data_IF_779942931891
#
_entry.id   IF_779942931891
#
_cell.length_a   1.000
_cell.length_b   1.000
_cell.length_c   1.000
_cell.angle_alpha   90.00
_cell.angle_beta   90.00
_cell.angle_gamma   90.00
#
_symmetry.space_group_name_H-M   'P 1'
#
loop_
_entity.id
_entity.type
_entity.pdbx_description
1 polymer ?
#
# COMPACT_ATOMS: atom_id res chain seq x y z
N UNK A 1 32.15 14.81 5.28
CA UNK A 1 33.00 14.71 6.81
C UNK A 1 32.52 13.09 6.52
N UNK A 2 33.42 12.54 7.03
CA UNK A 2 33.55 10.86 7.52
C UNK A 2 32.46 10.58 8.74
N UNK A 3 31.70 9.25 8.51
CA UNK A 3 30.51 8.88 9.75
C UNK A 3 30.99 9.33 10.90
N UNK A 4 32.21 9.05 11.31
CA UNK A 4 32.45 9.15 12.86
C UNK A 4 32.85 10.82 12.62
N UNK A 5 33.03 11.60 12.35
CA UNK A 5 33.20 13.25 12.46
C UNK A 5 31.46 13.97 12.17
N UNK A 6 30.70 12.93 11.53
CA UNK A 6 29.68 13.50 11.74
C UNK A 6 28.49 12.96 13.10
N UNK A 7 28.97 11.83 13.50
CA UNK A 7 28.58 11.36 14.61
C UNK A 7 28.92 12.18 15.78
N UNK A 8 30.31 12.61 16.08
CA UNK A 8 31.18 13.21 17.03
C UNK A 8 30.32 14.64 17.04
N UNK A 9 30.19 15.07 15.91
CA UNK A 9 29.03 16.77 15.67
C UNK A 9 28.28 16.67 16.40
N UNK A 10 26.97 15.40 15.99
CA UNK A 10 25.88 15.50 16.72
C UNK A 10 25.95 15.06 18.02
N UNK A 11 27.00 14.41 18.53
CA UNK A 11 26.97 14.12 20.15
C UNK A 11 27.84 15.20 20.64
N UNK A 12 28.48 16.06 20.30
CA UNK A 12 28.65 17.01 20.43
C UNK A 12 27.29 17.97 20.84
N UNK A 13 26.31 18.29 20.57
CA UNK A 13 25.35 19.24 19.82
C UNK A 13 24.38 18.90 20.97
N UNK A 14 23.96 17.74 21.60
CA UNK A 14 23.57 16.90 22.18
C UNK A 14 23.83 17.23 23.82
N UNK A 15 25.23 16.89 24.13
CA UNK A 15 25.88 17.21 25.15
C UNK A 15 25.56 18.36 25.38
N UNK A 16 26.08 19.55 24.71
CA UNK A 16 25.93 21.23 25.25
C UNK A 16 24.13 21.07 24.84
N UNK A 17 23.01 20.17 25.00
CA UNK A 17 21.88 20.14 25.31
C UNK A 17 21.44 19.96 26.36
N UNK A 18 22.36 18.99 26.99
CA UNK A 18 22.12 18.37 28.01
C UNK A 18 22.74 18.72 29.14
N UNK A 19 24.12 19.48 29.16
CA UNK A 19 25.17 19.86 29.93
C UNK A 19 24.71 21.14 30.73
N UNK A 20 23.07 21.83 30.14
CA UNK A 20 22.86 22.97 30.89
C UNK A 20 22.54 22.90 31.95
N UNK A 21 22.29 23.74 33.19
CA UNK A 21 21.84 23.56 34.45
C UNK A 21 20.54 22.96 35.00
N UNK A 22 19.86 23.56 33.73
CA UNK A 22 18.07 23.58 33.85
C UNK A 22 17.45 22.80 33.14
N UNK A 23 17.11 21.28 34.06
CA UNK A 23 16.52 20.20 33.70
C UNK A 23 15.54 20.47 33.05
N UNK A 24 14.66 21.84 32.81
CA UNK A 24 13.55 21.95 32.18
C UNK A 24 13.36 22.44 30.95
N UNK A 25 14.80 22.50 30.11
CA UNK A 25 15.48 22.55 28.79
C UNK A 25 15.35 21.53 28.19
N UNK A 26 15.37 20.67 28.68
CA UNK A 26 15.62 18.74 28.02
C UNK A 26 14.77 18.35 27.82
N UNK A 27 13.68 18.92 28.24
CA UNK A 27 12.12 18.43 27.74
C UNK A 27 11.18 19.65 27.19
N UNK A 28 11.76 20.69 26.71
CA UNK A 28 10.73 21.87 26.30
C UNK A 28 11.01 21.33 24.60
N UNK A 29 9.21 21.57 24.16
CA UNK A 29 9.90 21.33 23.17
C UNK A 29 10.06 22.62 21.77
N UNK A 30 10.08 23.61 22.23
CA UNK A 30 10.81 24.86 21.52
C UNK A 30 12.54 24.48 21.84
N UNK A 31 13.20 24.37 23.18
CA UNK A 31 14.15 24.01 23.06
C UNK A 31 14.87 22.52 22.13
N UNK A 32 13.93 21.65 21.87
CA UNK A 32 13.91 20.41 21.18
C UNK A 32 14.21 20.77 19.75
N UNK A 33 13.43 21.47 19.39
CA UNK A 33 13.11 22.24 17.71
C UNK A 33 14.77 23.16 17.63
N UNK A 34 15.11 23.58 18.24
CA UNK A 34 16.09 24.65 18.34
C UNK A 34 17.35 23.28 18.05
N UNK A 35 17.61 22.80 18.58
CA UNK A 35 18.84 21.61 18.84
C UNK A 35 18.36 20.95 17.42
N UNK A 36 17.07 20.39 17.34
CA UNK A 36 17.26 19.83 16.28
C UNK A 36 17.56 20.58 15.02
N UNK A 37 17.44 21.78 14.76
CA UNK A 37 17.41 22.82 13.76
C UNK A 37 19.26 22.94 13.49
N UNK A 38 19.49 23.17 14.67
CA UNK A 38 21.10 23.11 14.77
C UNK A 38 21.68 22.02 14.32
N UNK A 39 21.38 20.74 14.94
CA UNK A 39 21.60 19.38 14.45
C UNK A 39 21.71 19.62 12.90
N UNK A 40 20.71 19.81 12.12
CA UNK A 40 20.48 20.05 10.76
C UNK A 40 21.66 20.59 9.82
N UNK A 41 21.59 22.05 10.43
CA UNK A 41 22.58 23.26 9.65
C UNK A 41 23.65 22.20 9.85
N UNK A 42 24.09 21.89 11.22
CA UNK A 42 25.23 21.42 10.99
C UNK A 42 26.11 20.32 10.12
N UNK A 43 25.19 19.43 9.84
CA UNK A 43 25.36 18.27 9.20
C UNK A 43 25.38 18.47 8.22
N UNK A 44 24.28 19.97 7.48
CA UNK A 44 23.66 19.99 6.02
C UNK A 44 24.90 21.17 5.50
N UNK A 45 25.58 21.90 6.57
CA UNK A 45 26.11 22.79 6.11
C UNK A 45 27.57 22.25 5.20
N UNK A 46 28.46 21.12 6.18
CA UNK A 46 29.50 20.61 5.85
C UNK A 46 29.44 20.12 4.50
N UNK A 47 28.47 19.81 3.54
CA UNK A 47 28.29 19.69 2.03
C UNK A 47 27.19 19.08 1.64
N UNK A 48 26.41 19.71 1.86
CA UNK A 48 24.69 19.80 0.66
C UNK A 48 25.27 19.60 -0.75
N UNK A 49 25.19 18.32 -1.10
CA UNK A 49 25.73 18.43 -2.50
C UNK A 49 23.88 18.89 -3.57
N UNK A 50 23.10 19.64 -2.55
CA UNK A 50 22.19 20.06 -3.31
C UNK A 50 22.01 21.93 -2.94
N UNK A 51 22.99 22.45 -2.92
CA UNK A 51 23.14 23.86 -2.40
C UNK A 51 22.66 24.60 -3.47
N UNK A 52 22.07 24.34 -4.99
CA UNK A 52 21.43 24.88 -6.22
C UNK A 52 20.06 24.36 -6.01
N UNK A 53 20.07 24.32 -5.00
CA UNK A 53 18.69 23.76 -5.35
C UNK A 53 17.78 24.15 -3.88
N UNK A 54 17.02 25.68 -3.77
CA UNK A 54 16.73 26.30 -2.81
C UNK A 54 15.10 25.57 -2.90
N UNK A 55 14.95 26.13 -1.81
CA UNK A 55 13.10 25.17 -1.65
C UNK A 55 11.66 25.76 -2.86
N UNK A 56 11.84 26.62 -3.35
CA UNK A 56 11.00 26.81 -4.81
C UNK A 56 11.57 25.82 -5.74
N UNK A 57 12.53 26.03 -5.82
CA UNK A 57 12.79 25.13 -7.09
C UNK A 57 13.42 23.63 -6.51
N UNK A 58 13.11 22.71 -5.50
CA UNK A 58 13.14 21.68 -4.91
C UNK A 58 11.80 21.23 -4.78
N UNK A 59 10.90 22.15 -4.59
CA UNK A 59 9.04 21.54 -4.68
C UNK A 59 9.04 21.43 -5.70
N UNK A 60 8.95 22.10 -7.32
CA UNK A 60 9.10 22.27 -8.84
C UNK A 60 9.50 20.34 -9.07
N UNK A 61 10.54 20.69 -8.99
CA UNK A 61 11.13 19.13 -9.42
C UNK A 61 11.23 17.99 -8.81
N UNK A 62 10.24 18.11 -7.51
CA UNK A 62 9.90 17.03 -6.78
C UNK A 62 8.31 16.76 -7.49
N UNK A 63 7.66 17.62 -7.39
CA UNK A 63 6.33 17.35 -8.30
C UNK A 63 6.56 16.88 -9.87
N UNK A 64 7.70 17.13 -10.75
CA UNK A 64 7.77 16.84 -11.78
C UNK A 64 8.79 15.42 -11.74
N UNK A 65 8.87 14.94 -10.63
CA UNK A 65 10.07 13.05 -10.79
C UNK A 65 9.21 12.48 -11.54
N UNK A 66 8.07 12.47 -11.21
CA UNK A 66 6.89 11.63 -12.28
C UNK A 66 6.37 12.25 -13.15
N UNK A 67 6.58 13.04 -13.93
CA UNK A 67 6.36 13.30 -15.10
C UNK A 67 7.04 13.28 -16.35
N UNK A 68 6.37 13.01 -17.38
CA UNK A 68 7.52 13.07 -18.61
C UNK A 68 7.30 14.02 -19.68
N UNK A 69 8.12 14.50 -18.81
CA UNK A 69 8.46 16.03 -19.63
C UNK A 69 9.91 16.20 -19.84
N UNK A 70 10.58 17.21 -20.93
CA UNK A 70 11.54 16.79 -21.23
C UNK A 70 12.67 18.03 -20.34
N UNK A 71 13.88 17.49 -19.95
CA UNK A 71 14.83 17.96 -19.21
C UNK A 71 15.02 19.07 -19.31
N UNK A 72 15.29 19.69 -20.84
CA UNK A 72 15.22 20.83 -20.88
C UNK A 72 14.00 21.50 -20.84
N UNK A 73 12.64 21.67 -20.59
CA UNK A 73 12.12 22.31 -20.21
C UNK A 73 11.59 22.95 -19.06
N UNK A 74 12.14 21.39 -18.01
CA UNK A 74 12.26 21.34 -16.68
C UNK A 74 13.56 22.29 -16.32
N UNK A 75 14.55 22.35 -16.71
CA UNK A 75 15.71 23.30 -16.54
C UNK A 75 15.39 24.98 -17.13
N UNK A 76 14.46 25.07 -18.00
CA UNK A 76 14.25 26.47 -18.53
C UNK A 76 13.48 26.91 -17.37
N UNK A 77 12.23 26.40 -17.29
CA UNK A 77 11.25 26.57 -15.55
C UNK A 77 12.67 26.50 -14.61
N UNK A 78 12.78 26.40 -14.17
CA UNK A 78 13.68 26.14 -13.20
C UNK A 78 14.88 26.82 -13.11
N UNK A 79 15.20 27.39 -14.05
CA UNK A 79 16.20 28.62 -14.23
C UNK A 79 15.52 30.40 -13.98
N UNK A 80 13.86 30.47 -14.00
CA UNK A 80 13.45 31.51 -13.73
C UNK A 80 13.31 31.69 -11.95
N UNK A 81 13.72 30.60 -11.46
CA UNK A 81 13.03 30.55 -10.07
C UNK A 81 14.49 30.98 -9.51
N UNK A 82 14.50 31.77 -8.38
CA UNK A 82 15.95 32.37 -7.82
C UNK A 82 16.69 31.65 -7.07
N UNK A 83 18.18 31.47 -7.50
CA UNK A 83 18.95 30.44 -7.47
C UNK A 83 19.95 30.74 -7.63
N UNK A 84 21.35 29.51 -8.00
CA UNK A 84 22.66 29.84 -8.16
C UNK A 84 22.41 28.97 -9.83
N UNK A 85 23.07 29.64 -10.45
CA UNK A 85 22.66 28.67 -12.08
C UNK A 85 22.76 27.30 -12.58
N UNK A 86 21.91 26.89 -12.96
CA UNK A 86 21.79 25.74 -12.85
C UNK A 86 22.31 24.68 -14.47
N UNK A 87 22.46 23.65 -14.61
CA UNK A 87 22.84 22.80 -15.87
C UNK A 87 21.89 22.03 -16.20
N UNK A 88 21.96 21.39 -17.17
CA UNK A 88 20.51 20.27 -17.12
C UNK A 88 21.05 19.13 -16.56
N UNK A 89 22.27 18.75 -16.35
CA UNK A 89 23.12 17.44 -15.84
C UNK A 89 22.79 17.99 -14.01
N UNK A 90 22.58 19.26 -13.85
CA UNK A 90 22.30 19.31 -12.04
C UNK A 90 20.81 18.44 -12.00
N UNK A 91 20.05 19.07 -12.92
CA UNK A 91 18.63 18.42 -12.80
C UNK A 91 18.25 16.76 -13.08
N UNK A 92 19.25 16.31 -14.37
CA UNK A 92 19.00 15.31 -13.99
C UNK A 92 19.94 14.33 -12.98
N UNK A 93 20.63 15.04 -12.08
CA UNK A 93 21.34 14.47 -11.01
C UNK A 93 20.42 14.68 -9.92
N UNK A 94 19.52 15.78 -9.81
CA UNK A 94 18.78 15.89 -8.81
C UNK A 94 17.53 14.64 -9.08
N UNK A 95 16.66 14.70 -10.10
CA UNK A 95 15.53 13.90 -10.45
C UNK A 95 16.22 12.60 -9.99
N UNK A 96 17.41 11.87 -10.44
CA UNK A 96 18.10 10.35 -10.04
C UNK A 96 18.00 10.32 -8.78
N UNK A 97 18.47 11.74 -7.88
CA UNK A 97 19.04 11.27 -6.64
C UNK A 97 17.62 11.37 -5.80
N UNK A 98 16.21 12.30 -5.81
CA UNK A 98 15.00 12.01 -5.74
C UNK A 98 13.84 10.46 -5.98
N UNK A 99 14.45 10.13 -7.31
CA UNK A 99 14.07 8.41 -7.22
C UNK A 99 14.61 7.57 -6.28
N UNK A 100 16.05 8.14 -6.01
CA UNK A 100 16.60 7.34 -5.20
C UNK A 100 16.04 7.46 -3.72
N UNK A 101 15.77 8.40 -3.44
CA UNK A 101 15.01 9.15 -1.85
C UNK A 101 13.32 8.57 -1.77
N UNK A 102 13.26 7.41 -2.67
CA UNK A 102 12.20 7.39 -3.29
C UNK A 102 10.55 7.91 -3.91
N UNK A 103 10.94 8.88 -4.57
CA UNK A 103 9.70 9.68 -5.38
C UNK A 103 9.59 8.81 -6.40
N UNK A 104 8.39 8.60 -6.89
CA UNK A 104 8.11 7.81 -8.28
C UNK A 104 8.57 8.28 -9.38
N UNK A 105 9.22 7.55 -10.40
CA UNK A 105 9.65 7.78 -11.99
C UNK A 105 8.35 7.70 -12.37
N UNK A 106 8.32 8.30 -13.59
CA UNK A 106 7.60 8.36 -14.83
C UNK A 106 7.79 6.91 -15.51
N UNK A 107 5.75 6.06 -15.14
CA UNK A 107 5.65 5.09 -15.58
C UNK A 107 5.43 5.21 -17.39
N UNK A 108 6.07 4.46 -17.93
CA UNK A 108 6.21 4.00 -19.19
C UNK A 108 4.70 3.97 -20.19
N UNK A 109 3.93 3.46 -18.81
CA UNK A 109 2.69 2.83 -19.42
C UNK A 109 2.00 4.43 -19.49
N UNK A 110 1.97 5.32 -19.13
CA UNK A 110 1.16 6.52 -18.98
C UNK A 110 2.06 7.56 -19.70
N UNK A 111 3.16 7.26 -20.82
CA UNK A 111 4.29 7.95 -21.58
C UNK A 111 3.18 8.82 -22.47
N UNK A 112 2.42 7.49 -23.73
CA UNK A 112 1.96 8.63 -24.58
C UNK A 112 0.94 9.47 -24.29
N UNK A 113 0.09 9.59 -23.23
CA UNK A 113 -0.98 9.87 -22.59
C UNK A 113 -0.63 11.72 -21.85
N UNK A 114 0.69 11.23 -20.94
CA UNK A 114 0.87 12.36 -20.59
C UNK A 114 2.23 13.29 -21.87
N UNK A 115 2.92 12.31 -23.09
CA UNK A 115 3.62 13.70 -23.95
C UNK A 115 2.10 14.31 -24.75
N UNK A 116 1.15 13.54 -24.97
CA UNK A 116 0.40 14.51 -25.83
C UNK A 116 -0.62 15.28 -24.85
N UNK A 117 -0.69 15.02 -23.75
CA UNK A 117 -1.02 16.60 -22.57
C UNK A 117 -0.04 17.65 -22.62
N UNK A 118 1.28 16.90 -22.39
CA UNK A 118 2.40 18.02 -22.50
C UNK A 118 2.61 18.59 -24.11
N UNK A 119 2.42 18.05 -24.79
CA UNK A 119 2.43 19.31 -26.09
C UNK A 119 1.24 19.72 -26.10
N UNK A 120 -0.14 19.30 -26.16
CA UNK A 120 -1.19 20.17 -25.64
C UNK A 120 -1.18 21.53 -25.31
N UNK A 121 -0.50 21.62 -23.97
CA UNK A 121 -1.02 22.56 -22.80
C UNK A 121 0.84 23.66 -23.30
N UNK A 122 1.74 23.01 -23.83
CA UNK A 122 2.87 23.74 -24.18
C UNK A 122 2.16 24.55 -25.35
N UNK A 123 2.07 24.30 -26.61
CA UNK A 123 1.40 24.80 -27.06
C UNK A 123 0.24 26.09 -27.37
N UNK A 124 -0.35 26.00 -25.69
CA UNK A 124 -1.07 26.82 -25.12
C UNK A 124 -0.59 27.92 -24.57
N UNK A 125 0.61 27.71 -24.31
CA UNK A 125 1.56 28.68 -23.50
C UNK A 125 1.41 28.56 -22.10
N UNK A 126 0.90 27.42 -21.94
CA UNK A 126 0.30 27.22 -20.21
C UNK A 126 1.88 26.65 -19.77
N UNK A 127 2.04 27.18 -18.46
CA UNK A 127 3.16 27.63 -17.53
C UNK A 127 3.72 26.15 -16.87
N UNK A 128 4.92 25.93 -16.97
CA UNK A 128 5.00 24.30 -16.79
C UNK A 128 4.83 23.81 -15.26
N UNK A 129 4.60 24.89 -14.10
CA UNK A 129 4.20 24.65 -12.76
C UNK A 129 3.10 23.89 -12.88
N UNK A 130 1.90 24.57 -13.64
CA UNK A 130 0.33 24.10 -13.90
C UNK A 130 0.97 22.60 -14.62
N UNK A 131 1.47 22.20 -15.80
CA UNK A 131 1.84 21.52 -16.48
C UNK A 131 2.02 20.03 -15.42
N UNK A 132 2.68 20.44 -15.14
CA UNK A 132 3.12 19.53 -13.98
C UNK A 132 1.52 19.14 -13.13
N UNK A 133 1.28 19.90 -12.54
CA UNK A 133 -0.18 19.58 -11.70
C UNK A 133 -1.03 18.92 -12.75
N UNK A 134 -0.90 19.27 -14.00
CA UNK A 134 -2.48 18.54 -14.49
C UNK A 134 -1.91 17.24 -15.20
N UNK A 135 -0.58 16.86 -15.66
CA UNK A 135 0.02 15.68 -15.56
C UNK A 135 -0.04 14.77 -14.00
N UNK A 136 0.33 14.80 -12.71
CA UNK A 136 0.11 13.97 -11.79
C UNK A 136 -1.43 14.11 -11.67
N UNK A 137 -2.36 14.73 -11.58
CA UNK A 137 -3.65 15.09 -11.84
C UNK A 137 -3.88 13.36 -12.65
N UNK A 138 -3.61 13.83 -14.05
CA UNK A 138 -4.10 12.60 -14.83
C UNK A 138 -3.40 11.39 -14.47
N UNK A 139 -2.46 10.99 -14.44
CA UNK A 139 -1.64 9.82 -13.97
C UNK A 139 -2.46 9.23 -12.38
N UNK A 140 -2.50 10.10 -11.20
CA UNK A 140 -3.54 9.79 -10.57
C UNK A 140 -5.01 9.60 -10.80
N UNK A 141 -5.40 9.75 -11.90
CA UNK A 141 -7.28 9.28 -12.31
C UNK A 141 -6.80 8.16 -13.15
N UNK A 142 -5.71 7.98 -13.87
CA UNK A 142 -5.65 6.91 -14.41
C UNK A 142 -5.31 5.27 -13.82
N UNK A 143 -4.55 5.35 -12.72
CA UNK A 143 -3.83 4.65 -11.79
C UNK A 143 -5.83 4.20 -11.27
N UNK A 144 -6.08 5.28 -10.48
CA UNK A 144 -7.66 5.34 -10.22
C UNK A 144 -7.86 4.09 -10.84
N UNK A 145 -8.58 4.83 -11.76
CA UNK A 145 -9.55 3.73 -13.53
C UNK A 145 -9.08 2.36 -12.93
N UNK A 146 -7.64 2.04 -12.96
CA UNK A 146 -6.90 0.54 -13.27
C UNK A 146 -7.55 0.03 -12.39
N UNK A 147 -7.10 0.46 -11.01
CA UNK A 147 -7.53 -0.21 -9.71
C UNK A 147 -8.65 -0.50 -9.33
N UNK A 148 -9.88 0.76 -9.72
CA UNK A 148 -10.79 -0.05 -9.43
C UNK A 148 -11.32 -1.37 -10.91
N UNK A 149 -11.00 -1.42 -11.44
CA UNK A 149 -11.61 -1.95 -12.85
C UNK A 149 -10.44 -3.70 -12.47
N UNK A 150 -9.53 -3.32 -11.68
CA UNK A 150 -8.64 -4.61 -11.09
C UNK A 150 -9.72 -5.21 -9.75
N UNK A 151 -10.31 -4.39 -9.11
CA UNK A 151 -10.89 -4.64 -8.10
C UNK A 151 -12.50 -5.55 -8.48
N UNK A 152 -13.05 -4.27 -9.52
CA UNK A 152 -14.37 -4.97 -9.90
C UNK A 152 -14.16 -6.96 -10.74
N UNK A 153 -13.07 -6.90 -11.63
CA UNK A 153 -12.67 -7.77 -11.93
C UNK A 153 -11.99 -9.29 -11.06
N UNK A 154 -11.49 -8.40 -9.87
CA UNK A 154 -11.75 -9.63 -8.38
C UNK A 154 -12.28 -9.81 -7.73
N UNK A 155 -13.64 -9.24 -7.98
CA UNK A 155 -15.11 -9.26 -7.49
C UNK A 155 -15.40 -10.11 -8.25
N UNK A 156 -15.75 -10.02 -9.41
CA UNK A 156 -16.38 -11.27 -10.77
C UNK A 156 -15.91 -12.28 -10.37
N UNK A 157 -14.48 -12.84 -10.59
CA UNK A 157 -13.82 -14.01 -10.44
C UNK A 157 -14.18 -14.49 -9.30
N UNK A 158 -14.13 -13.89 -8.17
CA UNK A 158 -14.83 -14.49 -6.51
C UNK A 158 -16.11 -14.92 -6.84
N UNK A 159 -16.96 -13.96 -7.44
CA UNK A 159 -18.46 -13.96 -7.47
C UNK A 159 -18.74 -15.76 -8.49
N UNK A 160 -18.02 -15.40 -9.38
CA UNK A 160 -18.12 -16.92 -9.86
C UNK A 160 -17.43 -18.19 -9.51
N UNK A 161 -16.21 -17.97 -8.68
CA UNK A 161 -15.47 -19.36 -7.74
C UNK A 161 -16.48 -19.62 -6.88
N UNK A 162 -17.41 -18.23 -6.44
CA UNK A 162 -18.20 -18.93 -5.20
C UNK A 162 -20.04 -19.78 -5.68
N UNK A 163 -20.50 -19.02 -7.37
CA UNK A 163 -21.21 -19.81 -7.46
C UNK A 163 -21.20 -21.01 -8.28
N UNK A 164 -19.74 -21.29 -8.55
CA UNK A 164 -19.64 -22.54 -9.07
C UNK A 164 -19.54 -23.44 -8.24
N UNK A 165 -18.43 -23.51 -6.87
CA UNK A 165 -18.49 -24.17 -5.57
C UNK A 165 -20.21 -24.12 -4.98
N UNK A 166 -20.89 -23.28 -4.80
CA UNK A 166 -22.50 -23.45 -4.77
C UNK A 166 -23.49 -24.62 -5.71
N UNK A 167 -23.00 -24.55 -6.92
CA UNK A 167 -23.60 -25.33 -7.72
C UNK A 167 -23.52 -26.86 -7.77
N UNK A 168 -21.64 -27.42 -7.53
CA UNK A 168 -20.87 -28.07 -7.26
C UNK A 168 -21.58 -28.64 -6.07
N UNK A 169 -21.64 -28.28 -4.93
CA UNK A 169 -22.30 -28.84 -3.91
C UNK A 169 -23.47 -29.21 -4.18
N UNK A 170 -24.55 -28.47 -4.62
CA UNK A 170 -25.71 -28.62 -5.00
C UNK A 170 -26.21 -29.75 -6.12
N UNK A 171 -25.52 -29.93 -7.05
CA UNK A 171 -25.51 -31.24 -7.34
C UNK A 171 -24.74 -32.74 -7.09
N UNK A 172 -24.52 -32.44 -6.21
CA UNK A 172 -23.69 -33.34 -4.73
C UNK A 172 -22.32 -33.62 -4.87
N UNK A 173 -21.80 -33.04 -5.64
CA UNK A 173 -20.65 -32.62 -5.68
C UNK A 173 -19.48 -33.08 -4.48
N UNK A 174 -18.21 -33.84 -4.08
CA UNK A 174 -17.74 -33.39 -3.10
C UNK A 174 -16.89 -31.95 -3.11
N UNK A 175 -17.19 -31.82 -1.80
CA UNK A 175 -17.07 -29.35 -2.04
C UNK A 175 -16.06 -29.31 -0.60
N UNK A 176 -15.22 -28.51 -0.86
CA UNK A 176 -14.62 -27.24 0.26
C UNK A 176 -15.91 -26.61 0.86
N UNK A 177 -15.50 -26.04 2.51
CA UNK A 177 -16.40 -25.17 3.10
C UNK A 177 -17.02 -24.03 2.60
N UNK A 178 -18.20 -24.26 2.10
CA UNK A 178 -19.00 -23.05 1.15
C UNK A 178 -19.92 -22.20 2.02
N UNK A 179 -20.20 -20.69 1.71
CA UNK A 179 -21.64 -20.71 2.41
C UNK A 179 -22.82 -20.80 1.44
N UNK A 180 -24.00 -21.15 1.71
CA UNK A 180 -24.90 -21.51 0.86
C UNK A 180 -25.81 -20.07 1.01
N UNK A 181 -26.75 -19.62 -0.30
CA UNK A 181 -27.33 -18.30 -0.30
C UNK A 181 -27.11 -16.93 0.84
N UNK A 182 -27.72 -17.30 1.85
CA UNK A 182 -27.29 -16.06 2.98
C UNK A 182 -26.91 -16.54 4.50
N UNK A 183 -27.06 -17.89 4.43
CA UNK A 183 -26.63 -18.58 5.29
C UNK A 183 -25.73 -18.20 5.81
N UNK A 184 -25.09 -18.19 7.56
CA UNK A 184 -24.34 -17.71 8.12
C UNK A 184 -23.22 -18.85 8.45
N UNK A 185 -23.86 -20.09 8.22
CA UNK A 185 -23.09 -21.49 8.08
C UNK A 185 -22.48 -21.88 7.10
N UNK A 186 -20.98 -22.94 7.81
CA UNK A 186 -20.65 -22.97 6.41
C UNK A 186 -21.23 -24.82 5.98
N UNK A 187 -20.74 -24.98 4.93
CA UNK A 187 -21.58 -26.52 4.33
C UNK A 187 -19.94 -27.15 3.69
N UNK A 188 -19.73 -28.27 3.67
CA UNK A 188 -19.12 -29.06 2.83
C UNK A 188 -19.61 -30.39 2.62
N UNK A 189 -19.41 -31.02 1.27
CA UNK A 189 -19.56 -32.57 1.31
C UNK A 189 -17.80 -33.63 0.95
N UNK A 190 -18.05 -34.71 1.96
CA UNK A 190 -17.06 -35.31 1.73
C UNK A 190 -17.64 -36.77 1.70
N UNK A 191 -16.92 -37.64 0.64
CA UNK A 191 -17.78 -38.78 0.66
C UNK A 191 -19.23 -38.95 0.22
N UNK A 192 -19.82 -38.10 -0.72
CA UNK A 192 -21.12 -37.73 -0.39
C UNK A 192 -22.36 -37.77 0.53
N UNK A 193 -21.31 -37.53 2.07
CA UNK A 193 -21.95 -37.36 3.24
C UNK A 193 -21.92 -35.48 3.10
N UNK A 194 -23.15 -34.64 4.21
CA UNK A 194 -23.02 -33.43 3.90
C UNK A 194 -23.04 -32.77 5.72
N UNK A 195 -21.95 -32.08 5.76
CA UNK A 195 -21.87 -31.37 7.35
C UNK A 195 -22.26 -29.99 7.22
N UNK A 196 -22.69 -29.81 8.14
CA UNK A 196 -23.08 -28.03 8.47
C UNK A 196 -21.70 -27.67 9.26
N UNK A 197 -21.43 -26.08 9.77
CA UNK A 197 -20.96 -25.92 10.20
C UNK A 197 -21.08 -24.20 11.45
N UNK A 198 -21.57 -24.26 12.06
CA UNK A 198 -22.48 -23.42 12.81
C UNK A 198 -21.70 -23.21 13.85
N UNK A 199 -21.68 -21.55 13.88
CA UNK A 199 -21.18 -20.64 14.96
C UNK A 199 -21.64 -20.98 16.42
N UNK A 200 -21.22 -21.45 17.25
CA UNK A 200 -21.92 -20.91 18.65
C UNK A 200 -21.89 -19.53 19.51
N UNK A 201 -22.53 -19.12 20.11
CA UNK A 201 -22.32 -18.18 21.19
C UNK A 201 -21.00 -18.14 21.88
N UNK A 202 -20.56 -19.11 22.10
CA UNK A 202 -19.64 -19.04 23.16
C UNK A 202 -18.02 -19.28 21.82
N UNK A 203 -18.19 -18.88 20.66
CA UNK A 203 -17.54 -18.35 19.46
C UNK A 203 -16.78 -20.02 19.19
N UNK A 204 -17.17 -20.82 19.24
CA UNK A 204 -16.58 -22.41 19.14
C UNK A 204 -17.52 -22.66 17.84
N UNK A 205 -17.06 -23.55 16.92
CA UNK A 205 -17.87 -24.42 15.60
C UNK A 205 -18.68 -25.45 16.65
N UNK A 206 -19.79 -25.52 16.29
CA UNK A 206 -20.01 -26.73 16.17
C UNK A 206 -20.76 -27.62 14.63
N UNK A 207 -19.59 -28.69 14.41
CA UNK A 207 -19.84 -29.70 13.24
C UNK A 207 -21.20 -30.81 13.57
N UNK A 208 -22.26 -30.48 12.87
CA UNK A 208 -23.07 -31.41 12.22
C UNK A 208 -23.12 -32.12 11.08
N UNK A 209 -23.42 -32.87 10.85
CA UNK A 209 -24.15 -33.61 9.74
C UNK A 209 -25.35 -33.48 9.66
N UNK A 210 -25.95 -33.61 8.11
CA UNK A 210 -27.02 -32.89 7.61
C UNK A 210 -27.42 -34.18 6.52
N UNK A 211 -28.87 -34.39 6.36
CA UNK A 211 -29.06 -35.21 5.49
C UNK A 211 -29.84 -34.07 3.95
N UNK A 212 -30.26 -33.47 4.35
CA UNK A 212 -30.70 -32.18 3.96
C UNK A 212 -30.47 -30.53 3.85
N UNK A 213 -30.23 -29.37 3.16
CA UNK A 213 -29.65 -28.58 3.92
C UNK A 213 -31.37 -27.35 5.12
N UNK A 214 -32.42 -28.70 4.91
CA UNK A 214 -33.75 -28.38 5.14
C UNK A 214 -33.56 -28.83 6.78
N UNK A 215 -32.10 -29.36 6.98
CA UNK A 215 -31.91 -30.59 8.33
C UNK A 215 -31.88 -29.69 9.56
N UNK A 216 -32.31 -28.92 10.60
CA UNK A 216 -31.80 -27.93 10.90
C UNK A 216 -31.54 -28.80 12.64
N UNK A 217 -32.07 -30.16 12.34
CA UNK A 217 -31.65 -30.97 13.19
C UNK A 217 -30.10 -31.18 13.65
N UNK A 218 -29.81 -32.01 12.26
CA UNK A 218 -28.90 -32.50 12.29
C UNK A 218 -28.31 -33.64 13.40
N UNK A 219 -26.86 -34.72 12.90
CA UNK A 219 -26.83 -35.14 13.82
C UNK A 219 -25.18 -34.31 14.50
N UNK A 220 -25.51 -34.15 15.81
CA UNK A 220 -24.34 -33.42 16.76
C UNK A 220 -22.92 -34.65 15.91
N UNK A 221 -21.85 -34.01 15.81
CA UNK A 221 -20.12 -34.45 15.68
C UNK A 221 -19.32 -34.40 16.70
N UNK A 222 -19.76 -33.08 17.09
CA UNK A 222 -18.59 -32.52 18.13
C UNK A 222 -18.40 -30.82 17.84
N UNK A 223 -17.59 -30.48 18.92
CA UNK A 223 -17.31 -28.71 18.81
C UNK A 223 -15.97 -29.02 18.77
N UNK A 224 -15.89 -27.53 18.02
CA UNK A 224 -13.98 -27.41 17.66
C UNK A 224 -13.63 -25.70 17.80
N UNK A 225 -12.43 -25.42 17.97
CA UNK A 225 -12.14 -24.01 18.05
C UNK A 225 -11.93 -23.20 16.60
N UNK A 226 -11.73 -24.29 15.61
CA UNK A 226 -11.34 -23.82 14.36
C UNK A 226 -11.71 -24.87 13.05
N UNK A 227 -12.12 -23.79 12.24
CA UNK A 227 -12.55 -24.54 11.18
C UNK A 227 -11.40 -25.75 10.74
N UNK A 228 -10.40 -25.63 10.71
CA UNK A 228 -8.76 -26.98 10.13
C UNK A 228 -9.33 -28.16 11.21
N UNK A 229 -9.68 -27.89 12.55
CA UNK A 229 -9.78 -29.14 13.39
C UNK A 229 -11.60 -29.87 12.98
N UNK A 230 -12.21 -28.97 12.63
CA UNK A 230 -13.55 -29.44 12.05
C UNK A 230 -13.17 -30.28 11.19
N UNK A 231 -12.03 -29.51 9.81
CA UNK A 231 -11.79 -30.33 8.57
C UNK A 231 -11.05 -31.76 9.29
N UNK A 232 -10.18 -31.70 10.18
CA UNK A 232 -10.03 -32.54 10.11
C UNK A 232 -11.06 -34.13 10.75
N UNK A 233 -11.82 -33.66 11.82
CA UNK A 233 -12.69 -34.21 11.99
C UNK A 233 -13.52 -34.75 10.96
N UNK A 234 -14.19 -34.09 10.03
CA UNK A 234 -15.02 -34.81 8.50
C UNK A 234 -14.06 -35.54 7.95
N UNK A 235 -12.98 -35.46 7.18
CA UNK A 235 -11.89 -36.23 6.82
C UNK A 235 -12.07 -37.86 7.49
N UNK A 236 -12.01 -37.85 9.11
CA UNK A 236 -12.07 -39.19 9.64
C UNK A 236 -13.95 -39.72 9.35
N UNK A 237 -14.43 -39.04 9.84
CA UNK A 237 -15.70 -39.74 10.29
C UNK A 237 -16.66 -39.99 8.95
N UNK A 238 -15.66 -39.06 7.82
CA UNK A 238 -16.79 -38.92 6.34
C UNK A 238 -16.33 -40.75 6.00
N UNK A 239 -15.48 -41.06 6.08
CA UNK A 239 -14.86 -42.71 5.73
C UNK A 239 -15.55 -43.58 6.99
N UNK A 240 -15.79 -43.14 8.17
CA UNK A 240 -16.17 -44.43 8.77
C UNK A 240 -17.70 -44.88 8.65
N UNK A 241 -17.58 -46.17 8.60
CA UNK A 241 -19.03 -47.03 9.14
C UNK A 241 -20.17 -46.42 10.00
N UNK A 242 -21.22 -46.13 9.52
CA UNK A 242 -23.00 -45.40 10.57
C UNK A 242 -22.40 -46.45 11.22
N UNK A 243 -22.61 -45.99 12.86
CA UNK A 243 -22.96 -46.96 13.85
C UNK A 243 -24.16 -47.53 13.50
N UNK A 244 -24.47 -48.76 13.40
CA UNK A 244 -26.05 -49.45 12.64
C UNK A 244 -26.63 -49.20 14.34
N UNK A 245 -28.00 -48.42 14.24
CA UNK A 245 -29.42 -48.18 14.82
C UNK A 245 -29.76 -49.33 15.02
#
# INVERSE_FOLDING_TARGET
MSDDQRLHAVFTLLREHVASPSLRHIRDPGQLSKVATKILKTLDGARDPWRKWPSARDTLIRKASGCWIPIEDIHAALAELPGPPLTKSDVTGRLLALWEEGLDRPEETYRTGCEALYVKEKTAGTELAAIVELMNDRVGEEIGRRFKQDWEERARRRAEIKEAAELAFLSGSDSKWIRIETSSDLYCRVNGRTYRLTRAPDKKLELRRVQSLEDAAGRLIGRYQGRPDATKAVEQVAYQPEPRR
#
